data_IF_835282065235
#
_entry.id   IF_835282065235
#
_cell.length_a   1.000
_cell.length_b   1.000
_cell.length_c   1.000
_cell.angle_alpha   90.00
_cell.angle_beta   90.00
_cell.angle_gamma   90.00
#
_symmetry.space_group_name_H-M   'P 1'
#
loop_
_entity.id
_entity.type
_entity.pdbx_description
1 polymer ?
#
# COMPACT_ATOMS: atom_id res chain seq x y z
N UNK A 1 -18.84 -14.71 2.37
CA UNK A 1 -18.04 -15.96 2.99
C UNK A 1 -18.03 -15.51 4.68
N UNK A 2 -18.36 -16.57 5.28
CA UNK A 2 -18.69 -16.43 7.23
C UNK A 2 -17.01 -16.60 7.53
N UNK A 3 -16.21 -15.80 8.23
CA UNK A 3 -15.02 -16.37 8.81
C UNK A 3 -15.01 -16.73 10.03
N UNK A 4 -14.73 -17.67 10.78
CA UNK A 4 -14.59 -17.65 12.76
C UNK A 4 -13.28 -17.48 12.80
N UNK A 5 -13.01 -16.33 13.58
CA UNK A 5 -11.86 -16.15 14.25
C UNK A 5 -11.26 -16.42 15.59
N UNK A 6 -10.61 -17.26 16.09
CA UNK A 6 -10.16 -17.02 17.16
C UNK A 6 -9.07 -16.42 17.72
N UNK A 7 -9.16 -15.19 18.44
CA UNK A 7 -7.93 -14.29 18.56
C UNK A 7 -7.69 -14.35 19.95
N UNK A 8 -6.54 -15.00 20.03
CA UNK A 8 -5.86 -14.67 21.54
C UNK A 8 -5.36 -13.82 21.75
N UNK A 9 -6.00 -12.92 22.78
CA UNK A 9 -6.43 -11.32 22.83
C UNK A 9 -6.87 -11.11 24.66
N UNK A 10 -6.02 -9.98 25.04
CA UNK A 10 -6.18 -9.95 26.50
C UNK A 10 -7.87 -9.40 26.62
N UNK A 11 -8.53 -10.11 27.85
CA UNK A 11 -10.08 -9.48 27.90
C UNK A 11 -10.05 -7.60 28.26
N UNK A 12 -9.20 -7.28 28.30
CA UNK A 12 -8.70 -5.57 28.37
C UNK A 12 -9.01 -5.36 27.19
N UNK A 13 -8.43 -5.68 26.43
CA UNK A 13 -8.50 -5.29 24.64
C UNK A 13 -9.27 -5.30 24.22
N UNK A 14 -10.12 -6.66 23.94
CA UNK A 14 -12.31 -6.44 23.77
C UNK A 14 -12.73 -6.14 24.48
N UNK A 15 -12.22 -5.66 25.43
CA UNK A 15 -13.59 -4.73 26.47
C UNK A 15 -13.54 -3.30 26.06
N UNK A 16 -12.94 -3.12 25.42
CA UNK A 16 -12.73 -1.20 24.75
C UNK A 16 -13.13 -1.42 23.79
N UNK A 17 -12.79 -2.87 22.79
CA UNK A 17 -12.78 -2.77 21.23
C UNK A 17 -14.09 -2.64 21.55
N UNK A 18 -15.08 -3.40 21.95
CA UNK A 18 -16.76 -3.54 22.51
C UNK A 18 -17.25 -2.50 22.56
N UNK A 19 -16.51 -1.65 23.76
CA UNK A 19 -17.35 -0.18 24.07
C UNK A 19 -17.04 0.99 22.83
N UNK A 20 -15.49 0.67 22.14
CA UNK A 20 -15.74 1.43 20.73
C UNK A 20 -16.67 1.09 19.82
N UNK A 21 -16.98 -0.26 19.33
CA UNK A 21 -18.06 -0.73 18.66
C UNK A 21 -19.51 0.17 19.43
N UNK A 22 -19.76 0.10 20.55
CA UNK A 22 -21.20 0.39 20.89
C UNK A 22 -21.01 2.00 20.90
N UNK A 23 -20.29 2.61 20.88
CA UNK A 23 -20.34 4.26 20.77
C UNK A 23 -20.41 4.29 19.28
N UNK A 24 -19.68 3.66 18.44
CA UNK A 24 -19.80 3.64 16.76
C UNK A 24 -21.34 2.95 16.53
N UNK A 25 -22.57 2.57 16.94
CA UNK A 25 -23.09 1.20 16.59
C UNK A 25 -22.93 0.71 15.39
N UNK A 26 -22.08 -0.03 15.67
CA UNK A 26 -21.69 -1.54 14.95
C UNK A 26 -21.10 -2.48 16.16
N UNK A 27 -20.66 -3.46 15.36
CA UNK A 27 -19.96 -4.58 15.92
C UNK A 27 -18.75 -4.52 15.89
N UNK A 28 -18.05 -5.74 17.09
CA UNK A 28 -16.56 -6.27 16.91
C UNK A 28 -16.29 -6.86 15.77
N UNK A 29 -17.46 -7.47 15.14
CA UNK A 29 -17.08 -8.16 13.93
C UNK A 29 -17.01 -7.21 12.80
N UNK A 30 -17.86 -6.01 13.01
CA UNK A 30 -17.98 -5.50 11.77
C UNK A 30 -16.52 -4.38 11.73
N UNK A 31 -16.36 -4.03 12.92
CA UNK A 31 -15.05 -3.74 13.12
C UNK A 31 -13.27 -3.70 12.29
N UNK A 32 -13.73 -5.70 12.70
CA UNK A 32 -12.99 -6.31 11.96
C UNK A 32 -12.50 -6.47 10.80
N UNK A 33 -13.86 -6.64 10.08
CA UNK A 33 -14.09 -6.56 8.79
C UNK A 33 -13.60 -5.35 8.14
N UNK A 34 -13.66 -3.92 8.75
CA UNK A 34 -13.53 -2.64 8.26
C UNK A 34 -12.04 -2.40 7.75
N UNK A 35 -11.46 -3.63 9.12
CA UNK A 35 -9.61 -3.08 9.15
C UNK A 35 -9.23 -4.00 8.37
N UNK A 36 -9.88 -5.63 7.88
CA UNK A 36 -9.41 -6.13 7.33
C UNK A 36 -9.59 -6.04 5.31
N UNK A 37 -10.59 -5.31 5.34
CA UNK A 37 -11.24 -4.74 4.30
C UNK A 37 -10.36 -3.47 3.78
N UNK A 38 -9.75 -2.77 4.58
CA UNK A 38 -9.18 -1.82 4.18
C UNK A 38 -7.30 -1.96 4.20
N UNK A 39 -6.79 -3.07 4.69
CA UNK A 39 -5.49 -3.44 5.08
C UNK A 39 -4.85 -4.12 3.72
N UNK A 40 -6.20 -4.38 2.85
CA UNK A 40 -6.04 -5.48 1.39
C UNK A 40 -5.25 -4.29 0.67
N UNK A 41 -6.28 -3.37 0.53
CA UNK A 41 -5.81 -2.26 -0.57
C UNK A 41 -4.43 -1.77 -0.55
N UNK A 42 -4.01 -1.37 1.19
CA UNK A 42 -2.65 -0.61 1.45
C UNK A 42 -1.76 -1.74 0.85
N UNK A 43 -2.10 -3.13 1.38
CA UNK A 43 -0.97 -4.00 0.81
C UNK A 43 -1.02 -4.12 -0.97
N UNK A 44 -1.72 -4.19 -1.35
CA UNK A 44 -1.72 -4.24 -3.05
C UNK A 44 -1.24 -3.35 -3.53
N UNK A 45 -1.20 -2.25 -3.29
CA UNK A 45 -0.88 -0.79 -3.65
C UNK A 45 0.59 -0.49 -3.52
N UNK A 46 1.02 -1.16 -1.84
CA UNK A 46 2.49 -0.84 -1.59
C UNK A 46 3.05 -1.67 -2.19
N UNK A 47 2.76 -2.79 -2.47
CA UNK A 47 3.39 -4.33 -2.94
C UNK A 47 3.88 -4.32 -4.57
N UNK A 48 2.81 -3.91 -4.57
CA UNK A 48 2.87 -3.47 -6.38
C UNK A 48 3.58 -2.36 -7.20
N UNK A 49 3.64 -1.18 -6.08
CA UNK A 49 4.48 -0.54 -7.02
C UNK A 49 5.79 -0.79 -5.85
N UNK A 50 6.14 -0.99 -5.01
CA UNK A 50 7.56 -1.44 -4.17
C UNK A 50 8.58 -2.35 -5.62
N UNK A 51 7.34 -3.76 -5.61
CA UNK A 51 7.86 -4.53 -7.34
C UNK A 51 8.21 -4.23 -8.43
N UNK A 52 7.56 -2.72 -8.61
CA UNK A 52 7.33 -2.24 -10.22
C UNK A 52 8.72 -1.44 -10.00
N UNK A 53 8.97 -0.96 -8.81
CA UNK A 53 10.04 0.51 -8.94
C UNK A 53 11.35 -1.03 -8.46
N UNK A 54 11.68 -2.13 -7.71
CA UNK A 54 12.83 -2.58 -7.39
C UNK A 54 12.96 -2.80 -8.93
N UNK A 55 12.05 -3.51 -10.09
CA UNK A 55 12.24 -3.40 -11.18
C UNK A 55 12.67 -2.91 -12.00
N UNK A 56 12.00 -1.57 -11.72
CA UNK A 56 13.00 -0.71 -12.63
C UNK A 56 13.85 0.13 -12.16
N UNK A 57 14.64 0.18 -10.86
CA UNK A 57 15.56 0.43 -10.03
C UNK A 57 17.08 -0.58 -10.65
N UNK A 58 16.60 -1.96 -10.94
CA UNK A 58 17.12 -3.04 -11.66
C UNK A 58 17.42 -2.97 -13.16
N UNK A 59 16.62 -2.28 -13.77
CA UNK A 59 16.83 -1.86 -15.51
C UNK A 59 17.61 -1.09 -15.33
N UNK A 60 17.82 -0.06 -14.54
CA UNK A 60 18.97 0.89 -14.34
C UNK A 60 19.97 0.54 -14.20
N UNK A 61 20.10 -0.21 -13.68
CA UNK A 61 21.71 -0.94 -13.66
C UNK A 61 22.10 -2.41 -14.46
N UNK A 62 21.12 -2.49 -15.49
CA UNK A 62 21.37 -3.52 -16.34
C UNK A 62 21.65 -2.61 -17.60
N UNK A 63 20.62 -1.69 -17.69
CA UNK A 63 20.54 -1.29 -19.07
C UNK A 63 21.35 0.31 -19.11
N UNK A 64 22.26 0.07 -19.71
CA UNK A 64 23.41 1.16 -19.45
C UNK A 64 23.37 1.63 -21.65
N UNK A 65 22.35 2.46 -21.89
CA UNK A 65 22.91 2.71 -22.90
C UNK A 65 23.81 4.06 -22.95
N UNK A 66 24.29 3.91 -23.62
CA UNK A 66 25.78 4.80 -24.51
C UNK A 66 24.75 5.70 -25.13
N UNK A 67 24.26 6.38 -24.59
CA UNK A 67 23.55 7.61 -25.13
C UNK A 67 24.74 8.55 -26.08
N UNK A 68 24.65 8.33 -27.11
CA UNK A 68 26.18 9.27 -28.12
C UNK A 68 26.17 10.42 -27.35
N UNK A 69 27.11 11.83 -28.05
CA UNK A 69 27.34 13.18 -27.66
C UNK A 69 26.29 13.68 -27.28
N UNK A 70 25.62 14.06 -26.00
CA UNK A 70 24.68 15.00 -26.01
C UNK A 70 24.75 16.27 -26.52
N UNK A 71 23.80 16.26 -27.60
CA UNK A 71 23.46 17.40 -28.13
C UNK A 71 23.08 18.61 -27.88
N UNK A 72 21.78 18.51 -26.88
CA UNK A 72 20.73 19.44 -26.72
C UNK A 72 21.45 19.85 -24.77
N UNK A 73 21.17 21.14 -24.88
CA UNK A 73 21.23 21.78 -23.58
C UNK A 73 19.60 21.93 -23.33
N UNK A 74 19.42 22.65 -21.89
CA UNK A 74 18.84 22.26 -21.17
C UNK A 74 17.48 22.94 -21.93
N UNK A 75 18.09 24.40 -22.05
CA UNK A 75 17.55 25.65 -22.91
C UNK A 75 16.68 25.20 -24.31
N UNK A 76 17.24 23.86 -25.25
CA UNK A 76 16.26 23.73 -26.32
C UNK A 76 15.38 22.82 -26.05
N UNK A 77 15.13 22.23 -24.72
CA UNK A 77 13.93 21.35 -23.97
C UNK A 77 12.74 21.74 -24.27
N UNK A 78 12.49 22.99 -24.03
CA UNK A 78 11.15 23.87 -24.56
C UNK A 78 10.31 24.11 -25.47
N UNK A 79 11.31 23.93 -26.83
CA UNK A 79 10.73 24.25 -28.10
C UNK A 79 10.28 22.87 -28.54
N UNK A 80 9.66 21.65 -27.36
CA UNK A 80 8.37 20.47 -28.27
C UNK A 80 7.40 20.43 -27.03
N UNK A 81 6.70 21.67 -27.70
CA UNK A 81 5.25 21.41 -27.16
C UNK A 81 4.25 21.20 -27.92
#
# INVERSE_FOLDING_TARGET
MNLTLSLDLDQKVVKEARKIAVERDTTLTALVRDFLEDLVPQNRFSGRMRREREALERSFGQVQFRIGKRTWKREDLYARS
#
